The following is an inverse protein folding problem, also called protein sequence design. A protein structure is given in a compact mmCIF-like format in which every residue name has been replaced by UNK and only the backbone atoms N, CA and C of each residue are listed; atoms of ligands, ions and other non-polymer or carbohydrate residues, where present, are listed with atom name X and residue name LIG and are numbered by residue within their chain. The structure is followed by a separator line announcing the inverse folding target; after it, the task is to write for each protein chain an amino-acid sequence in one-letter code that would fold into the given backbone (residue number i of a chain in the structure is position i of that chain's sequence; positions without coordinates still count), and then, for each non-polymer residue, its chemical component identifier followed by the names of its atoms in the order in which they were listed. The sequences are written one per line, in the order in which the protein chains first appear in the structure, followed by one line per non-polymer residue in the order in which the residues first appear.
data_IF_058516340992
#
_entry.id   IF_058516340992
#
_cell.length_a   1.000
_cell.length_b   1.000
_cell.length_c   1.000
_cell.angle_alpha   90.00
_cell.angle_beta   90.00
_cell.angle_gamma   90.00
#
_symmetry.space_group_name_H-M   'P 1'
#
loop_
_entity.id
_entity.type
_entity.pdbx_description
1 polymer ?
#
# COMPACT_ATOMS: atom_id res chain seq x y z
N UNK A 1 0.92 8.96 14.77
CA UNK A 1 0.32 7.80 15.36
C UNK A 1 -0.50 6.63 14.59
N UNK A 2 -0.30 5.99 14.95
CA UNK A 2 -0.40 4.44 13.65
C UNK A 2 -2.01 4.16 14.29
N UNK A 3 -2.67 3.20 13.49
CA UNK A 3 -3.90 2.81 13.33
C UNK A 3 -3.62 2.00 14.49
N UNK A 4 -2.77 0.59 14.38
CA UNK A 4 -2.78 -0.29 15.70
C UNK A 4 -1.80 0.18 16.82
N UNK A 5 -2.38 1.54 17.42
CA UNK A 5 -1.67 2.05 18.82
C UNK A 5 -3.05 1.97 19.47
N UNK A 6 -2.70 1.80 21.00
CA UNK A 6 -4.14 2.05 21.65
C UNK A 6 -4.63 3.31 21.85
N UNK A 7 -3.87 4.36 21.98
CA UNK A 7 -3.83 5.99 22.16
C UNK A 7 -4.97 6.26 20.48
N UNK A 8 -4.98 5.48 19.41
CA UNK A 8 -5.56 5.35 18.26
C UNK A 8 -6.54 5.26 18.57
N UNK A 9 -6.98 3.60 18.54
CA UNK A 9 -8.38 2.77 18.97
C UNK A 9 -9.22 3.34 20.09
N UNK A 10 -8.68 3.53 21.50
CA UNK A 10 -9.68 3.98 22.62
C UNK A 10 -9.41 5.72 22.75
N UNK A 11 -8.62 6.42 22.15
CA UNK A 11 -8.76 8.27 22.70
C UNK A 11 -9.15 8.99 20.94
N UNK A 12 -8.35 8.23 20.40
CA UNK A 12 -8.07 9.27 18.83
C UNK A 12 -9.64 9.17 17.79
N UNK A 13 -10.24 7.94 17.63
CA UNK A 13 -10.67 7.38 17.07
C UNK A 13 -12.29 7.96 18.01
N UNK A 14 -12.65 7.33 19.16
CA UNK A 14 -13.79 7.88 19.91
C UNK A 14 -13.90 9.14 20.06
N UNK A 15 -12.81 10.10 19.90
CA UNK A 15 -12.95 11.45 20.34
C UNK A 15 -13.36 12.25 18.75
N UNK A 16 -13.03 11.46 17.90
CA UNK A 16 -13.08 11.93 15.97
C UNK A 16 -14.23 11.54 15.51
N UNK A 17 -15.04 10.61 16.32
CA UNK A 17 -16.25 9.91 16.17
C UNK A 17 -17.68 10.63 16.84
N UNK A 18 -17.33 10.72 18.01
CA UNK A 18 -17.85 11.68 18.79
C UNK A 18 -18.16 13.21 18.17
N UNK A 19 -17.18 14.05 17.63
CA UNK A 19 -17.25 15.04 17.33
C UNK A 19 -18.05 15.16 15.86
N UNK A 20 -17.48 14.04 15.06
CA UNK A 20 -18.13 14.06 13.54
C UNK A 20 -19.40 13.62 13.82
N UNK A 21 -19.93 12.91 14.93
CA UNK A 21 -21.82 12.73 14.88
C UNK A 21 -22.39 13.62 15.74
N UNK A 22 -21.95 14.69 16.37
CA UNK A 22 -22.51 15.52 17.23
C UNK A 22 -22.88 16.74 16.80
N UNK A 23 -23.13 16.97 15.40
CA UNK A 23 -23.72 17.78 14.46
C UNK A 23 -24.30 16.60 13.16
N UNK A 24 -25.21 16.76 12.81
CA UNK A 24 -25.83 16.30 11.22
C UNK A 24 -26.21 17.48 10.17
N UNK A 25 -24.58 18.05 10.42
CA UNK A 25 -24.15 18.92 9.24
C UNK A 25 -22.58 18.83 8.40
N UNK A 26 -23.10 18.77 7.00
CA UNK A 26 -21.68 18.00 6.01
C UNK A 26 -20.78 19.24 5.97
N UNK A 27 -21.09 20.28 6.05
CA UNK A 27 -19.74 21.31 6.37
C UNK A 27 -19.42 21.07 7.46
N UNK A 28 -19.84 20.85 8.98
CA UNK A 28 -19.64 20.83 10.12
C UNK A 28 -18.55 19.22 9.62
N UNK A 29 -19.24 18.10 9.23
CA UNK A 29 -18.55 16.86 9.25
C UNK A 29 -17.24 16.79 8.37
N UNK A 30 -17.28 17.71 7.27
CA UNK A 30 -15.97 17.47 6.76
C UNK A 30 -14.91 18.37 7.41
N UNK A 31 -15.47 19.83 7.83
CA UNK A 31 -14.43 20.35 8.59
C UNK A 31 -13.80 19.74 9.74
N UNK A 32 -14.69 18.79 10.64
CA UNK A 32 -14.17 18.20 11.86
C UNK A 32 -13.22 17.10 11.30
N UNK A 33 -13.34 16.46 10.15
CA UNK A 33 -12.74 15.29 9.28
C UNK A 33 -10.86 16.31 8.66
N UNK A 34 -11.50 17.47 8.01
CA UNK A 34 -10.20 17.75 7.97
C UNK A 34 -9.16 18.40 8.55
N UNK A 35 -9.51 18.66 10.06
CA UNK A 35 -8.28 19.16 11.01
C UNK A 35 -8.01 18.18 11.74
N UNK A 36 -8.99 17.03 12.23
CA UNK A 36 -8.94 15.90 12.63
C UNK A 36 -7.58 15.28 11.86
N UNK A 37 -7.79 15.39 10.43
CA UNK A 37 -6.74 14.87 10.07
C UNK A 37 -5.34 14.73 9.72
N UNK A 38 -5.66 16.61 9.90
CA UNK A 38 -4.35 17.37 10.09
C UNK A 38 -3.78 17.39 11.31
N UNK A 39 -4.75 17.38 12.28
CA UNK A 39 -4.14 16.72 13.75
C UNK A 39 -3.01 14.94 13.68
N UNK A 40 -3.91 14.58 13.19
CA UNK A 40 -3.07 13.17 13.12
C UNK A 40 -1.88 13.00 12.26
N UNK A 41 -1.77 13.68 11.13
CA UNK A 41 -0.48 14.16 10.22
C UNK A 41 0.40 14.52 11.48
N UNK A 42 0.13 15.82 11.89
CA UNK A 42 0.90 16.66 12.50
C UNK A 42 1.31 15.72 14.00
N UNK A 43 0.76 14.95 14.52
CA UNK A 43 1.27 14.25 15.80
C UNK A 43 2.49 13.37 15.53
N UNK A 44 2.85 12.96 13.83
CA UNK A 44 3.49 11.94 13.87
C UNK A 44 4.89 13.06 12.85
N UNK A 45 4.31 13.91 12.23
CA UNK A 45 5.11 14.84 11.53
C UNK A 45 4.92 16.30 11.45
N UNK A 46 5.41 17.07 12.62
CA UNK A 46 4.55 18.19 13.07
C UNK A 46 5.50 19.70 12.38
N UNK A 47 6.26 19.05 11.62
CA UNK A 47 7.31 19.84 10.40
C UNK A 47 6.63 19.83 9.39
N UNK A 48 6.31 18.91 8.70
CA UNK A 48 5.66 18.35 7.22
C UNK A 48 3.97 19.09 6.90
N UNK A 49 3.58 18.84 8.30
CA UNK A 49 2.15 19.28 8.46
C UNK A 49 2.28 20.62 7.17
N UNK A 50 2.92 21.27 7.31
CA UNK A 50 2.81 22.59 6.49
C UNK A 50 2.85 22.72 4.99
N UNK A 51 3.86 21.37 4.62
CA UNK A 51 3.89 20.96 3.31
C UNK A 51 2.80 20.44 2.90
N UNK A 52 2.15 19.76 3.91
CA UNK A 52 0.36 19.13 3.33
C UNK A 52 -0.49 20.02 3.14
N UNK A 53 -0.54 21.07 3.85
CA UNK A 53 -1.18 22.39 3.86
C UNK A 53 -0.57 22.96 2.49
N UNK A 54 0.38 22.70 2.30
CA UNK A 54 0.63 23.88 0.90
C UNK A 54 0.30 23.19 -0.43
N UNK A 55 0.80 21.92 -0.23
CA UNK A 55 0.37 20.93 -1.72
C UNK A 55 -1.39 20.74 -1.44
N UNK A 56 -2.15 20.85 -0.23
CA UNK A 56 -3.65 21.45 -0.32
C UNK A 56 -3.83 22.09 -1.01
N UNK A 57 -3.18 23.35 -1.13
CA UNK A 57 -3.59 24.57 -1.43
C UNK A 57 -2.94 24.69 -2.77
N UNK A 58 -2.15 24.06 -3.23
CA UNK A 58 -1.57 24.54 -4.60
C UNK A 58 -2.53 23.93 -5.17
N UNK A 59 -2.58 22.21 -4.65
CA UNK A 59 -3.68 21.55 -5.89
C UNK A 59 -4.69 21.90 -6.24
N UNK A 60 -5.38 22.56 -5.48
CA UNK A 60 -6.79 23.14 -5.18
C UNK A 60 -6.56 24.39 -6.05
N UNK A 61 -5.48 25.15 -5.91
CA UNK A 61 -5.69 26.45 -6.28
C UNK A 61 -5.25 25.94 -7.98
N UNK A 62 -4.41 24.89 -8.26
CA UNK A 62 -4.36 24.62 -9.90
C UNK A 62 -5.39 24.15 -10.70
N UNK A 63 -6.20 23.15 -9.72
CA UNK A 63 -7.63 23.15 -10.40
C UNK A 63 -9.04 23.86 -10.70
N UNK A 64 -8.69 25.43 -9.37
CA UNK A 64 -9.30 26.07 -9.59
C UNK A 64 -9.20 26.82 -10.93
N UNK A 65 -7.83 26.83 -11.44
CA UNK A 65 -7.60 27.66 -12.88
C UNK A 65 -7.22 26.85 -13.88
N UNK A 66 -7.15 25.67 -13.85
CA UNK A 66 -7.25 24.67 -14.63
C UNK A 66 -9.11 25.01 -15.26
N UNK A 67 -10.27 24.86 -14.55
CA UNK A 67 -11.39 25.33 -14.58
C UNK A 67 -11.46 26.50 -14.94
N UNK A 68 -10.82 28.17 -14.81
CA UNK A 68 -11.18 28.87 -14.98
C UNK A 68 -10.38 29.41 -16.43
N UNK A 69 -9.27 28.12 -16.84
CA UNK A 69 -8.86 28.37 -17.97
C UNK A 69 -9.30 27.18 -19.34
N UNK A 70 -10.25 26.95 -19.14
CA UNK A 70 -11.34 25.55 -19.84
C UNK A 70 -11.14 26.31 -21.48
N UNK A 71 -11.72 27.23 -21.56
CA UNK A 71 -11.80 27.93 -23.18
C UNK A 71 -10.63 27.74 -23.79
N UNK A 72 -9.24 27.95 -22.80
CA UNK A 72 -7.92 28.56 -23.59
C UNK A 72 -6.88 27.22 -23.63
N UNK A 73 -6.84 26.23 -24.33
CA UNK A 73 -5.92 24.84 -23.97
C UNK A 73 -4.46 25.47 -23.97
N UNK A 74 -4.14 26.34 -24.54
CA UNK A 74 -2.72 26.71 -24.57
C UNK A 74 -2.55 26.83 -22.46
N UNK A 75 -2.94 27.59 -21.85
CA UNK A 75 -3.06 28.18 -20.63
C UNK A 75 -3.52 27.05 -19.44
N UNK A 76 -4.68 26.26 -20.21
CA UNK A 76 -4.94 24.89 -19.55
C UNK A 76 -3.89 24.28 -18.89
N UNK A 77 -3.45 23.32 -20.39
CA UNK A 77 -2.10 22.46 -19.87
C UNK A 77 -1.08 23.18 -19.70
N UNK A 78 -0.69 24.10 -20.04
CA UNK A 78 0.74 25.02 -19.19
C UNK A 78 0.45 25.01 -17.62
N UNK A 79 -0.93 25.26 -16.63
CA UNK A 79 -1.36 24.93 -15.73
C UNK A 79 -1.12 23.50 -15.44
N UNK A 80 -1.48 22.83 -15.96
CA UNK A 80 -1.46 21.37 -15.56
C UNK A 80 -0.32 20.78 -15.52
N UNK A 81 0.83 21.15 -16.50
CA UNK A 81 2.41 21.01 -16.61
C UNK A 81 2.89 21.31 -15.84
N UNK A 82 2.48 22.96 -15.05
CA UNK A 82 3.14 23.46 -13.90
C UNK A 82 2.78 22.31 -12.49
N UNK A 83 1.85 22.17 -12.76
CA UNK A 83 1.15 21.17 -11.30
C UNK A 83 1.96 19.89 -11.08
N UNK A 84 2.11 19.30 -12.42
CA UNK A 84 2.37 17.93 -12.09
C UNK A 84 4.08 18.31 -11.89
N UNK A 85 4.63 19.17 -12.41
CA UNK A 85 6.07 19.45 -12.69
C UNK A 85 6.55 19.59 -10.83
N UNK A 86 5.66 21.02 -10.66
CA UNK A 86 6.03 21.28 -8.96
C UNK A 86 5.44 19.54 -8.04
N UNK A 87 4.42 18.97 -8.40
CA UNK A 87 4.20 17.60 -7.21
C UNK A 87 5.14 17.20 -7.54
N UNK A 88 5.65 16.64 -8.82
CA UNK A 88 6.95 15.65 -9.31
C UNK A 88 8.17 16.12 -8.75
N UNK A 89 8.85 17.49 -8.61
CA UNK A 89 10.26 17.90 -7.87
C UNK A 89 10.02 17.84 -6.16
N UNK A 90 8.64 18.45 -5.75
CA UNK A 90 8.74 18.20 -4.75
C UNK A 90 9.40 16.77 -3.81
N UNK A 91 8.02 15.22 -4.72
CA UNK A 91 8.49 14.87 -4.16
C UNK A 91 10.14 14.28 -4.64
N UNK A 92 10.44 14.81 -5.97
CA UNK A 92 11.99 14.27 -5.94
C UNK A 92 12.42 15.01 -5.17
N UNK A 93 12.37 15.82 -4.49
CA UNK A 93 13.41 16.53 -3.43
C UNK A 93 13.49 15.66 -2.23
N UNK A 94 12.76 15.29 -1.86
CA UNK A 94 12.34 14.58 -0.74
C UNK A 94 12.56 13.20 -0.41
N UNK A 95 12.29 12.60 -1.66
CA UNK A 95 12.62 11.05 -1.82
C UNK A 95 13.47 10.73 -2.38
N UNK A 96 13.97 11.55 -3.21
CA UNK A 96 15.58 10.43 -4.68
C UNK A 96 16.52 11.53 -4.39
N UNK A 97 16.79 13.12 -3.80
CA UNK A 97 17.95 13.40 -3.78
C UNK A 97 19.24 12.92 -2.82
N UNK A 98 19.14 11.90 -1.86
CA UNK A 98 19.80 11.18 -1.09
C UNK A 98 20.43 10.15 -2.64
N UNK A 99 19.52 9.60 -2.98
CA UNK A 99 19.60 8.19 -4.19
C UNK A 99 20.47 8.84 -5.44
N UNK A 100 19.79 10.21 -5.91
CA UNK A 100 20.57 10.40 -7.13
C UNK A 100 21.83 10.74 -6.79
N UNK A 101 22.61 11.41 -5.75
CA UNK A 101 23.97 12.02 -5.25
C UNK A 101 24.67 10.57 -4.73
N UNK A 102 24.33 9.46 -4.21
CA UNK A 102 25.01 8.47 -3.89
C UNK A 102 25.04 8.17 -5.55
N UNK A 103 24.47 7.78 -6.56
CA UNK A 103 24.68 7.09 -7.38
C UNK A 103 25.51 7.91 -8.49
N UNK A 104 25.45 9.36 -8.30
CA UNK A 104 26.49 9.98 -9.19
C UNK A 104 27.97 10.22 -8.58
N UNK A 105 27.71 9.58 -7.12
CA UNK A 105 29.41 9.27 -6.22
C UNK A 105 29.75 8.03 -6.66
N UNK A 106 28.66 7.24 -7.31
CA UNK A 106 28.95 5.35 -7.49
C UNK A 106 30.20 5.80 -9.02
N UNK A 107 29.69 6.61 -9.77
CA UNK A 107 29.40 6.47 -11.24
C UNK A 107 30.53 7.72 -11.35
N UNK A 108 31.06 8.93 -10.58
CA UNK A 108 31.92 9.77 -10.83
C UNK A 108 33.03 9.91 -9.59
N UNK A 109 34.36 9.95 -9.97
CA UNK A 109 35.18 9.33 -8.97
C UNK A 109 35.12 10.87 -8.23
N UNK A 110 35.23 12.36 -8.87
CA UNK A 110 35.26 13.90 -8.16
C UNK A 110 33.95 13.50 -7.43
N UNK A 111 33.03 13.38 -7.38
CA UNK A 111 32.02 13.60 -6.66
C UNK A 111 32.04 12.59 -5.48
N UNK A 112 32.79 12.12 -5.15
CA UNK A 112 32.82 11.36 -3.59
C UNK A 112 32.72 11.75 -2.53
N UNK A 113 33.71 13.12 -2.05
CA UNK A 113 34.04 14.27 -1.43
C UNK A 113 33.09 15.21 -0.77
N UNK A 114 31.71 14.99 -1.92
CA UNK A 114 30.66 15.95 -1.50
C UNK A 114 29.90 14.83 -0.43
N UNK A 115 29.50 15.14 1.03
CA UNK A 115 28.57 15.01 1.47
C UNK A 115 27.05 14.71 0.84
N UNK A 116 26.45 13.50 1.33
CA UNK A 116 25.29 13.05 0.80
C UNK A 116 23.92 13.66 1.93
N UNK A 117 23.33 14.43 0.98
CA UNK A 117 22.07 15.32 1.77
C UNK A 117 21.16 14.63 2.58
N UNK A 118 21.06 14.29 4.14
CA UNK A 118 20.12 13.50 4.73
C UNK A 118 18.74 14.23 4.60
N UNK A 119 17.83 14.41 4.04
CA UNK A 119 16.66 15.08 3.61
C UNK A 119 15.42 14.20 4.38
N UNK A 120 14.64 14.02 5.65
CA UNK A 120 13.48 13.48 6.45
C UNK A 120 12.70 13.24 5.16
N UNK A 121 12.36 12.06 5.12
CA UNK A 121 11.24 11.56 4.11
C UNK A 121 10.02 11.82 4.89
N UNK A 122 9.19 12.82 4.36
CA UNK A 122 7.89 13.55 5.39
C UNK A 122 6.52 12.12 4.55
N UNK A 123 5.98 11.42 5.98
CA UNK A 123 5.48 10.26 6.18
C UNK A 123 4.09 10.53 5.01
N UNK A 124 3.47 9.36 3.76
CA UNK A 124 2.88 9.66 3.01
C UNK A 124 3.01 10.52 1.93
N UNK A 125 4.22 11.20 1.64
CA UNK A 125 4.31 11.97 0.76
C UNK A 125 3.77 11.51 -0.66
N UNK A 126 4.39 10.19 -0.98
CA UNK A 126 3.94 9.61 -2.37
C UNK A 126 2.23 9.20 -2.57
N UNK A 127 1.82 9.09 -1.55
CA UNK A 127 0.39 9.17 -1.45
C UNK A 127 -0.13 10.23 -1.96
N UNK A 128 -0.13 11.14 -1.12
CA UNK A 128 -0.57 12.71 -1.28
C UNK A 128 -0.94 13.18 -2.41
N UNK A 129 0.51 13.41 -2.99
CA UNK A 129 1.34 13.45 -4.24
C UNK A 129 0.46 13.05 -5.16
N UNK A 130 0.31 11.93 -5.06
CA UNK A 130 -0.55 11.07 -6.49
C UNK A 130 -2.13 11.31 -6.23
N UNK A 131 -2.59 11.57 -4.69
CA UNK A 131 -4.05 11.82 -4.85
C UNK A 131 -4.22 13.59 -5.23
N UNK A 132 -3.45 14.37 -4.92
CA UNK A 132 -3.42 15.73 -4.99
C UNK A 132 -3.22 15.81 -6.29
N UNK A 133 -2.18 15.23 -7.49
CA UNK A 133 -1.77 15.31 -8.57
C UNK A 133 -2.46 14.80 -9.61
N UNK A 134 -3.88 13.25 -9.42
CA UNK A 134 -4.47 12.92 -10.04
C UNK A 134 -5.99 14.02 -10.26
N UNK A 135 -6.54 14.58 -8.86
CA UNK A 135 -7.15 15.64 -8.94
C UNK A 135 -7.40 16.78 -10.58
N UNK A 136 -6.24 17.13 -10.42
CA UNK A 136 -5.80 18.28 -11.22
C UNK A 136 -5.65 17.60 -12.98
N UNK A 137 -5.16 16.51 -12.92
CA UNK A 137 -5.01 15.94 -14.16
C UNK A 137 -6.61 15.25 -14.56
N UNK A 138 -7.66 14.96 -13.71
CA UNK A 138 -9.34 14.85 -13.68
C UNK A 138 -9.94 15.63 -14.30
N UNK A 139 -9.69 17.33 -13.19
CA UNK A 139 -10.10 18.59 -13.94
C UNK A 139 -10.35 19.00 -14.98
N UNK A 140 -8.50 18.46 -15.75
CA UNK A 140 -8.45 18.82 -17.34
C UNK A 140 -8.77 17.61 -18.04
N UNK A 141 -9.28 17.02 -18.15
CA UNK A 141 -9.62 15.68 -18.36
C UNK A 141 -10.74 15.77 -18.74
N UNK A 142 -11.43 16.68 -17.71
CA UNK A 142 -13.09 16.83 -17.41
C UNK A 142 -13.61 15.97 -17.26
N UNK A 143 -13.00 14.75 -16.45
CA UNK A 143 -13.46 13.50 -15.87
C UNK A 143 -14.10 13.58 -14.07
N UNK A 144 -13.56 14.83 -13.82
CA UNK A 144 -14.40 15.34 -12.72
C UNK A 144 -14.61 17.08 -13.15
N UNK A 145 -15.88 17.65 -12.07
CA UNK A 145 -15.91 19.27 -11.52
C UNK A 145 -14.87 19.69 -10.58
N UNK A 146 -14.80 21.17 -11.04
CA UNK A 146 -13.75 21.35 -9.54
C UNK A 146 -14.21 21.85 -8.52
N UNK A 147 -13.84 21.43 -7.88
CA UNK A 147 -14.04 21.68 -6.37
C UNK A 147 -13.35 23.26 -6.15
N UNK A 148 -14.74 23.77 -5.41
CA UNK A 148 -14.84 24.74 -5.18
C UNK A 148 -14.23 25.39 -3.85
N UNK A 149 -14.48 24.69 -2.73
CA UNK A 149 -14.77 24.60 -1.36
C UNK A 149 -13.04 24.04 -0.87
N UNK A 150 -12.13 24.56 -0.37
CA UNK A 150 -11.29 24.28 -0.03
C UNK A 150 -11.14 23.53 1.31
N UNK A 151 -12.22 23.47 1.86
CA UNK A 151 -12.34 22.54 3.30
C UNK A 151 -12.35 21.13 2.68
N UNK A 152 -13.17 20.46 1.35
CA UNK A 152 -13.98 19.65 0.82
C UNK A 152 -12.32 18.83 -0.14
N UNK A 153 -11.59 19.82 -0.57
CA UNK A 153 -10.38 19.24 -0.90
C UNK A 153 -9.23 18.71 0.03
N UNK A 154 -9.33 19.76 0.82
CA UNK A 154 -8.52 19.65 1.75
C UNK A 154 -8.92 18.11 2.80
N UNK A 155 -10.05 17.84 3.00
CA UNK A 155 -10.63 16.87 3.84
C UNK A 155 -10.48 15.71 2.57
N UNK A 156 -10.82 15.95 1.31
CA UNK A 156 -10.22 14.39 0.16
C UNK A 156 -8.22 14.16 0.31
N UNK A 157 -7.40 15.29 0.56
CA UNK A 157 -6.52 15.10 0.43
C UNK A 157 -5.99 14.42 2.00
N UNK A 158 -6.06 15.32 2.91
CA UNK A 158 -5.72 14.93 4.22
C UNK A 158 -6.65 13.73 5.06
N UNK A 159 -7.53 13.13 4.37
CA UNK A 159 -8.31 12.04 5.10
C UNK A 159 -7.27 10.88 5.74
N UNK A 160 -7.13 11.24 7.54
CA UNK A 160 -6.66 10.20 8.43
C UNK A 160 -6.60 8.67 7.62
N UNK A 161 -7.95 8.25 7.54
CA UNK A 161 -8.12 6.68 6.86
C UNK A 161 -7.33 6.30 5.24
N UNK A 162 -7.19 7.15 4.54
CA UNK A 162 -6.37 7.16 3.46
C UNK A 162 -4.76 7.04 3.44
N UNK A 163 -4.80 8.16 4.18
CA UNK A 163 -3.17 9.59 4.10
C UNK A 163 -1.99 8.36 3.88
N UNK A 164 -1.87 7.34 4.55
CA UNK A 164 -0.31 6.90 5.04
C UNK A 164 -0.11 5.72 4.27
N UNK A 165 -0.86 4.75 4.37
CA UNK A 165 -0.94 3.52 3.29
C UNK A 165 -2.06 3.44 3.10
N UNK A 166 -3.53 3.91 3.27
CA UNK A 166 -4.40 3.77 2.14
C UNK A 166 -4.84 2.99 1.15
N UNK A 167 -5.96 2.59 0.26
CA UNK A 167 -5.95 2.95 -1.05
C UNK A 167 -5.71 4.12 -1.33
N UNK A 168 -5.07 4.52 -2.72
CA UNK A 168 -4.92 5.48 -3.62
C UNK A 168 -6.31 5.85 -3.96
N UNK A 169 -6.98 6.86 -2.92
CA UNK A 169 -8.24 7.07 -3.16
C UNK A 169 -8.71 8.30 -4.94
N UNK A 170 -8.61 8.11 -6.14
CA UNK A 170 -8.95 9.44 -6.75
C UNK A 170 -9.69 10.29 -6.46
N UNK A 171 -10.01 11.68 -6.81
CA UNK A 171 -10.57 12.52 -6.31
C UNK A 171 -12.47 11.97 -7.12
N UNK A 172 -12.53 11.89 -7.97
CA UNK A 172 -13.17 11.36 -8.80
C UNK A 172 -14.35 9.89 -8.15
N UNK A 173 -13.60 9.31 -7.40
CA UNK A 173 -14.26 8.09 -6.76
C UNK A 173 -14.91 8.62 -5.46
N UNK A 174 -14.51 9.55 -4.79
CA UNK A 174 -15.29 10.32 -3.59
C UNK A 174 -16.15 11.63 -3.66
N UNK A 175 -15.70 11.95 -4.93
CA UNK A 175 -16.45 13.68 -4.98
C UNK A 175 -17.44 13.91 -4.60
N UNK A 176 -18.40 13.07 -4.59
CA UNK A 176 -20.08 13.02 -4.86
C UNK A 176 -20.25 12.82 -3.01
N UNK A 177 -19.39 11.84 -2.74
CA UNK A 177 -19.45 11.42 -1.51
C UNK A 177 -18.92 12.23 -0.13
N UNK A 178 -18.22 13.67 -0.77
CA UNK A 178 -17.77 15.08 0.26
C UNK A 178 -19.27 15.49 -0.11
N UNK A 179 -19.90 15.33 -0.83
CA UNK A 179 -21.24 16.75 -0.79
C UNK A 179 -22.47 15.61 -0.16
N UNK A 180 -22.93 14.41 -0.78
CA UNK A 180 -23.91 13.98 -0.41
C UNK A 180 -24.30 12.44 -0.25
N UNK A 181 -22.83 12.18 0.85
CA UNK A 181 -22.63 10.75 1.57
C UNK A 181 -23.88 10.42 2.71
N UNK A 182 -24.45 8.90 2.43
CA UNK A 182 -25.07 9.51 3.97
C UNK A 182 -24.74 7.93 4.77
N UNK A 183 -24.72 8.45 6.24
CA UNK A 183 -24.16 7.67 7.00
C UNK A 183 -25.34 6.79 7.36
N UNK A 184 -25.27 5.53 7.95
CA UNK A 184 -25.94 4.47 8.07
C UNK A 184 -25.28 3.44 8.93
N UNK A 185 -26.48 3.09 10.02
CA UNK A 185 -25.77 1.87 10.90
C UNK A 185 -25.10 0.20 10.54
N UNK A 186 -26.02 0.00 9.01
CA UNK A 186 -24.81 -0.88 8.73
C UNK A 186 -23.86 -0.41 7.86
N UNK A 187 -23.70 -0.02 7.48
CA UNK A 187 -22.25 1.04 6.71
C UNK A 187 -20.92 1.05 8.31
N UNK A 188 -22.01 1.51 9.14
CA UNK A 188 -21.35 1.97 10.25
C UNK A 188 -20.50 0.40 10.96
N UNK A 189 -21.53 -0.49 11.03
CA UNK A 189 -21.05 -1.90 11.81
C UNK A 189 -20.52 -2.68 10.70
N UNK A 190 -20.45 -2.87 9.67
CA UNK A 190 -19.60 -3.22 8.43
C UNK A 190 -18.01 -2.94 8.58
N UNK A 191 -17.93 -1.04 8.91
CA UNK A 191 -16.85 -0.33 9.45
C UNK A 191 -15.79 -0.95 10.40
N UNK A 192 -16.91 -0.90 11.65
CA UNK A 192 -16.26 -1.55 12.67
C UNK A 192 -15.55 -3.34 12.17
N UNK A 193 -16.34 -4.21 12.01
CA UNK A 193 -15.88 -5.33 11.42
C UNK A 193 -14.57 -5.30 10.68
N UNK A 194 -14.70 -4.71 9.47
CA UNK A 194 -13.82 -4.76 8.43
C UNK A 194 -12.52 -4.22 9.18
N UNK A 195 -12.47 -2.92 10.42
CA UNK A 195 -11.65 -2.34 11.17
C UNK A 195 -10.70 -3.77 11.99
N UNK A 196 -11.83 -4.19 12.38
CA UNK A 196 -11.18 -5.08 12.85
C UNK A 196 -10.66 -6.49 12.81
N UNK A 197 -10.89 -6.25 11.59
CA UNK A 197 -10.39 -7.70 10.80
C UNK A 197 -9.26 -7.14 10.22
N UNK A 198 -8.80 -6.05 9.83
CA UNK A 198 -7.74 -5.60 9.80
C UNK A 198 -6.91 -5.18 10.69
N UNK A 199 -6.78 -5.05 12.04
CA UNK A 199 -6.11 -4.70 12.85
C UNK A 199 -5.48 -5.98 13.70
N UNK A 200 -6.80 -7.17 13.17
CA UNK A 200 -6.75 -8.76 13.55
C UNK A 200 -5.16 -9.13 12.86
N UNK A 201 -5.65 -9.09 11.13
CA UNK A 201 -4.29 -9.36 10.34
C UNK A 201 -2.67 -8.52 10.83
N UNK A 202 -3.05 -7.24 11.26
CA UNK A 202 -1.58 -6.40 11.39
C UNK A 202 -1.24 -7.28 12.94
N UNK A 203 -2.20 -7.53 13.67
CA UNK A 203 -1.49 -7.45 15.38
C UNK A 203 -0.74 -8.94 15.23
N UNK A 204 -2.02 -9.44 14.38
CA UNK A 204 -1.98 -10.96 15.29
C UNK A 204 -1.45 -12.02 14.18
N UNK A 205 -1.43 -11.52 13.06
CA UNK A 205 -0.48 -12.24 12.44
C UNK A 205 0.71 -11.43 11.30
N UNK A 206 1.19 -10.63 11.09
CA UNK A 206 1.91 -9.85 10.28
C UNK A 206 2.74 -9.12 11.41
N UNK A 207 2.71 -9.32 12.57
CA UNK A 207 3.37 -8.83 13.69
C UNK A 207 4.33 -10.01 14.19
N UNK A 208 4.31 -11.54 13.98
CA UNK A 208 4.27 -12.97 14.18
C UNK A 208 5.59 -12.93 13.35
N UNK A 209 4.78 -13.00 12.17
CA UNK A 209 5.61 -13.93 10.60
C UNK A 209 6.74 -12.83 10.58
N UNK A 210 6.58 -11.46 10.96
CA UNK A 210 7.89 -10.29 11.13
C UNK A 210 8.93 -10.59 12.23
N UNK A 211 8.60 -11.26 13.25
CA UNK A 211 9.69 -11.61 13.95
C UNK A 211 9.88 -13.34 13.86
N UNK A 212 9.39 -14.12 12.90
CA UNK A 212 9.89 -15.17 12.67
C UNK A 212 11.25 -14.84 11.16
N UNK A 213 10.53 -13.85 10.34
CA UNK A 213 11.48 -13.34 9.27
C UNK A 213 12.32 -12.59 9.70
N UNK A 214 12.58 -11.93 10.97
CA UNK A 214 13.92 -11.33 11.58
C UNK A 214 14.87 -12.08 11.66
N UNK A 215 14.27 -12.88 12.36
CA UNK A 215 15.04 -14.10 13.46
C UNK A 215 15.85 -15.17 12.13
N UNK A 216 15.26 -15.28 11.27
CA UNK A 216 15.89 -16.36 9.67
C UNK A 216 16.42 -15.75 9.04
N UNK A 217 15.81 -14.36 9.18
CA UNK A 217 16.94 -13.29 7.88
C UNK A 217 18.60 -13.27 8.64
N UNK A 218 18.28 -13.16 10.09
CA UNK A 218 19.85 -12.32 10.29
C UNK A 218 20.67 -14.04 10.51
N UNK A 219 20.03 -15.48 10.65
CA UNK A 219 21.03 -16.04 10.79
C UNK A 219 21.01 -17.11 9.20
N UNK A 220 20.47 -16.29 8.00
CA UNK A 220 20.43 -17.30 6.88
C UNK A 220 21.61 -18.23 6.33
N UNK A 221 23.27 -18.29 6.73
CA UNK A 221 23.79 -18.73 6.71
C UNK A 221 23.88 -20.14 7.60
N UNK A 222 23.35 -20.29 8.50
CA UNK A 222 22.63 -21.44 9.64
C UNK A 222 21.55 -21.71 9.66
N UNK A 223 20.92 -21.23 8.71
CA UNK A 223 19.32 -22.00 9.07
C UNK A 223 19.17 -23.06 7.91
N UNK A 224 19.85 -23.32 6.88
CA UNK A 224 20.03 -24.57 5.92
C UNK A 224 19.03 -23.68 5.13
N UNK A 225 18.98 -24.64 4.03
CA UNK A 225 17.85 -24.23 2.92
C UNK A 225 16.51 -24.11 3.40
N UNK A 226 15.70 -25.10 4.04
CA UNK A 226 14.49 -24.82 4.75
C UNK A 226 14.18 -23.94 5.75
N UNK A 227 15.14 -23.56 6.50
CA UNK A 227 14.85 -21.82 6.86
C UNK A 227 14.83 -20.88 6.26
N UNK A 228 15.46 -21.30 5.37
CA UNK A 228 15.86 -19.58 4.28
C UNK A 228 14.27 -19.45 3.58
N UNK A 229 13.58 -20.93 3.14
CA UNK A 229 12.17 -20.73 2.75
C UNK A 229 11.43 -20.11 3.33
N UNK A 230 11.26 -21.14 4.55
CA UNK A 230 10.41 -21.05 5.63
C UNK A 230 10.75 -19.12 6.08
N UNK A 231 11.78 -18.59 6.00
CA UNK A 231 11.38 -17.37 6.11
C UNK A 231 11.37 -16.29 5.16
N UNK A 232 11.59 -16.40 3.88
CA UNK A 232 10.75 -15.86 3.10
C UNK A 232 9.21 -16.12 2.81
N UNK A 233 8.55 -17.49 3.04
CA UNK A 233 7.44 -17.42 3.01
C UNK A 233 6.57 -16.92 4.56
N UNK A 234 7.42 -16.53 5.35
CA UNK A 234 6.92 -15.76 6.53
C UNK A 234 6.82 -14.88 5.98
N UNK A 235 7.93 -13.90 5.07
CA UNK A 235 8.09 -12.40 4.79
C UNK A 235 6.90 -12.45 4.05
N UNK A 236 6.92 -13.41 3.39
CA UNK A 236 5.49 -13.15 2.14
C UNK A 236 4.45 -12.90 2.50
N UNK A 237 3.89 -13.50 3.28
CA UNK A 237 2.52 -13.82 4.64
C UNK A 237 2.67 -12.51 5.09
N UNK A 238 3.54 -11.95 5.99
CA UNK A 238 3.62 -10.63 6.37
C UNK A 238 3.31 -9.67 5.62
N UNK A 239 3.87 -9.12 4.78
CA UNK A 239 3.96 -7.67 3.74
C UNK A 239 2.36 -7.97 3.13
N UNK A 240 1.70 -9.25 3.13
CA UNK A 240 0.38 -9.61 2.79
C UNK A 240 -0.23 -8.88 3.89
N UNK A 241 -0.26 -9.34 5.25
CA UNK A 241 -1.12 -8.98 6.18
C UNK A 241 -1.07 -7.73 6.73
N UNK A 242 0.28 -7.30 7.12
CA UNK A 242 0.43 -5.90 6.79
C UNK A 242 -0.17 -4.87 6.25
N UNK A 243 0.06 -4.88 5.19
CA UNK A 243 -0.69 -4.29 4.14
C UNK A 243 -2.09 -3.68 3.60
N UNK A 244 -2.49 -5.29 3.20
CA UNK A 244 -3.69 -5.43 3.44
C UNK A 244 -4.28 -5.41 4.68
N UNK A 245 -3.80 -5.40 5.76
CA UNK A 245 -4.56 -5.23 7.31
C UNK A 245 -4.65 -3.79 7.34
N UNK A 246 -3.79 -2.87 6.73
CA UNK A 246 -4.10 -1.71 6.92
C UNK A 246 -4.71 -0.89 6.20
N UNK A 247 -5.10 -1.75 4.84
CA UNK A 247 -6.09 -1.18 3.60
C UNK A 247 -7.33 -1.21 4.24
N UNK A 248 -7.73 -2.88 5.13
CA UNK A 248 -9.26 -3.50 5.59
C UNK A 248 -8.88 -1.93 6.51
N UNK A 249 -8.30 -1.81 7.61
CA UNK A 249 -8.64 -0.75 8.76
C UNK A 249 -9.02 0.58 7.95
N UNK A 250 -8.10 0.98 6.96
CA UNK A 250 -8.67 2.35 5.74
C UNK A 250 -10.15 2.65 5.66
N UNK A 251 -10.37 1.00 4.96
CA UNK A 251 -11.64 1.04 4.12
C UNK A 251 -12.49 1.15 5.40
N UNK A 252 -12.63 0.30 6.61
CA UNK A 252 -13.29 0.03 7.64
C UNK A 252 -13.47 1.48 8.64
N UNK A 253 -12.73 2.41 8.66
CA UNK A 253 -12.38 3.62 9.27
C UNK A 253 -13.42 4.71 7.99
N UNK A 254 -13.42 4.19 7.12
CA UNK A 254 -14.25 5.22 5.64
C UNK A 254 -15.45 4.67 5.87
N UNK A 255 -15.72 3.43 6.36
CA UNK A 255 -17.26 3.31 6.09
C UNK A 255 -17.81 3.91 7.78
N UNK A 256 -17.15 3.89 8.28
CA UNK A 256 -17.59 4.41 10.27
C UNK A 256 -18.20 6.03 9.77
N UNK A 257 -17.16 6.72 8.86
CA UNK A 257 -17.56 8.03 8.39
C UNK A 257 -18.56 8.16 6.58
N UNK A 258 -19.05 6.92 6.98
CA UNK A 258 -19.85 6.82 5.62
C UNK A 258 -19.40 7.45 4.41
N UNK A 259 -18.22 6.90 3.80
CA UNK A 259 -17.50 6.54 2.70
C UNK A 259 -17.02 5.39 2.46
N UNK A 260 -17.09 5.05 1.00
CA UNK A 260 -16.76 3.80 0.65
C UNK A 260 -15.54 3.85 -0.48
N UNK A 261 -14.33 3.02 0.56
CA UNK A 261 -13.31 3.35 -0.23
C UNK A 261 -13.03 1.73 -1.54
N UNK A 262 -12.10 2.25 -2.53
CA UNK A 262 -12.08 0.65 -2.99
C UNK A 262 -11.62 0.00 -2.43
N UNK A 263 -11.65 -1.51 -3.07
CA UNK A 263 -10.83 -2.99 -2.48
C UNK A 263 -9.74 -2.42 -3.39
N UNK A 264 -8.48 -2.88 -2.26
CA UNK A 264 -6.80 -2.67 -2.37
C UNK A 264 -6.14 -3.99 -2.54
N UNK A 265 -6.88 -5.00 -1.92
CA UNK A 265 -6.40 -6.13 -1.90
C UNK A 265 -7.25 -7.64 -2.22
N UNK A 266 -7.31 -8.03 -3.08
CA UNK A 266 -7.98 -9.24 -3.70
C UNK A 266 -7.90 -10.75 -3.78
N UNK A 267 -7.17 -11.44 -2.32
CA UNK A 267 -6.42 -12.56 -2.24
C UNK A 267 -5.25 -12.99 -3.26
N UNK A 268 -4.32 -11.92 -3.32
CA UNK A 268 -3.24 -12.50 -4.43
C UNK A 268 -2.65 -13.32 -4.73
N UNK A 269 -2.55 -14.09 -3.33
CA UNK A 269 -1.74 -15.55 -3.45
C UNK A 269 -2.37 -16.60 -4.14
N UNK A 270 -3.43 -16.40 -4.73
CA UNK A 270 -3.95 -17.40 -4.98
C UNK A 270 -3.76 -17.00 -6.90
N UNK A 271 -3.34 -16.48 -7.40
CA UNK A 271 -2.96 -16.15 -8.65
C UNK A 271 -2.41 -17.45 -9.39
N UNK A 272 -2.35 -17.23 -10.45
CA UNK A 272 -1.74 -18.51 -11.63
C UNK A 272 -0.54 -17.64 -12.55
N UNK A 273 -0.83 -16.65 -12.37
CA UNK A 273 0.27 -15.57 -12.99
C UNK A 273 0.76 -14.63 -12.33
N UNK A 274 2.21 -13.77 -13.21
CA UNK A 274 2.02 -12.10 -12.15
C UNK A 274 1.28 -11.43 -12.68
N UNK A 275 0.68 -11.55 -13.91
CA UNK A 275 -0.23 -10.54 -14.82
C UNK A 275 -1.44 -10.54 -13.07
N UNK A 276 -1.73 -11.50 -13.70
CA UNK A 276 -2.91 -11.98 -12.29
C UNK A 276 -3.05 -11.11 -11.09
N UNK A 277 -1.19 -11.85 -9.76
CA UNK A 277 -1.25 -11.08 -9.10
C UNK A 277 -1.20 -9.30 -8.89
N UNK A 278 -1.10 -8.99 -9.78
CA UNK A 278 -0.80 -7.64 -9.87
C UNK A 278 -2.12 -7.05 -9.99
N UNK A 279 -3.00 -7.54 -10.54
CA UNK A 279 -4.43 -7.46 -10.68
C UNK A 279 -5.44 -7.15 -9.46
N UNK A 280 -4.97 -8.02 -8.21
CA UNK A 280 -5.46 -8.86 -7.26
C UNK A 280 -4.53 -7.70 -6.32
N UNK A 281 -3.26 -7.21 -6.33
CA UNK A 281 -2.03 -6.73 -5.52
C UNK A 281 -2.21 -4.89 -5.52
N UNK A 282 -2.54 -4.71 -4.19
CA UNK A 282 -2.21 -2.73 -4.23
C UNK A 282 -3.08 -2.38 -5.45
N UNK A 283 -4.19 -2.75 -5.52
CA UNK A 283 -5.47 -2.65 -6.90
C UNK A 283 -5.32 -0.95 -7.04
N UNK A 284 -5.55 -0.05 -6.09
CA UNK A 284 -5.41 1.22 -6.12
C UNK A 284 -3.97 1.74 -6.77
N UNK A 285 -2.48 1.43 -6.68
CA UNK A 285 -1.70 1.59 -7.03
C UNK A 285 -1.45 1.33 -8.55
N UNK A 286 -2.05 0.57 -9.30
CA UNK A 286 -1.97 -0.45 -10.26
C UNK A 286 -2.68 0.29 -11.06
N UNK A 287 -4.35 0.61 -10.80
CA UNK A 287 -5.45 1.47 -11.47
C UNK A 287 -4.86 3.27 -11.38
N UNK A 288 -4.02 3.34 -10.30
CA UNK A 288 -3.43 5.12 -10.57
C UNK A 288 -2.47 4.86 -11.98
N UNK A 289 -1.13 4.47 -11.80
CA UNK A 289 -0.16 3.78 -13.21
C UNK A 289 -1.10 3.84 -14.69
N UNK A 290 -2.41 2.64 -14.51
CA UNK A 290 -2.50 2.31 -15.82
C UNK A 290 -3.21 3.47 -16.09
N UNK A 291 -4.12 4.56 -15.63
CA UNK A 291 -4.99 5.44 -15.87
C UNK A 291 -3.80 6.71 -15.91
N UNK A 292 -2.98 7.07 -15.24
CA UNK A 292 -2.31 8.47 -15.33
C UNK A 292 -1.00 7.73 -16.08
N UNK A 293 -0.72 6.73 -16.37
CA UNK A 293 0.48 6.89 -17.20
C UNK A 293 0.57 5.78 -18.66
N UNK A 294 0.22 4.78 -18.40
CA UNK A 294 0.13 3.55 -19.49
C UNK A 294 -1.20 4.05 -20.37
N UNK A 295 -2.11 4.43 -20.24
CA UNK A 295 -2.77 5.24 -21.02
C UNK A 295 -2.41 6.46 -22.21
N UNK A 296 -2.10 7.19 -21.14
CA UNK A 296 -1.37 8.38 -21.78
C UNK A 296 -0.31 8.28 -22.43
N UNK A 297 0.53 7.16 -22.16
CA UNK A 297 1.57 6.68 -23.40
C UNK A 297 0.77 5.67 -24.31
N UNK A 298 -0.27 5.81 -24.74
CA UNK A 298 -0.63 5.33 -25.77
C UNK A 298 -1.30 3.75 -25.55
N UNK A 299 -1.03 3.14 -23.91
CA UNK A 299 -1.95 1.57 -23.75
C UNK A 299 -1.15 0.53 -24.69
N UNK A 300 -1.98 -0.42 -25.13
CA UNK A 300 -2.00 -0.90 -25.83
C UNK A 300 -2.57 -1.00 -27.25
N UNK A 301 -3.35 0.51 -27.80
CA UNK A 301 -3.50 0.38 -29.11
C UNK A 301 -2.45 1.06 -30.35
N UNK A 302 -0.97 1.18 -29.59
CA UNK A 302 -0.30 1.69 -30.95
C UNK A 302 0.64 0.90 -31.04
N UNK A 303 0.16 -0.58 -31.43
CA UNK A 303 1.09 -1.64 -31.83
C UNK A 303 1.81 -2.54 -30.37
N UNK A 304 2.42 -3.78 -30.22
CA UNK A 304 3.05 -4.62 -29.78
C UNK A 304 4.48 -3.73 -28.82
N UNK A 305 5.69 -3.31 -29.63
CA UNK A 305 6.48 -2.39 -29.31
C UNK A 305 5.98 -1.38 -28.37
N UNK A 306 4.94 -0.99 -28.78
CA UNK A 306 4.84 0.53 -28.05
C UNK A 306 4.09 -0.26 -26.34
N UNK A 307 3.56 -1.17 -26.50
CA UNK A 307 2.96 -1.73 -25.22
C UNK A 307 3.93 -2.35 -24.44
N UNK A 308 5.10 -2.64 -25.19
CA UNK A 308 5.65 -3.31 -24.46
C UNK A 308 6.74 -2.10 -23.73
N UNK A 309 6.91 -1.64 -24.28
CA UNK A 309 7.24 0.13 -23.93
C UNK A 309 7.64 0.15 -22.89
N UNK A 310 5.89 0.62 -22.88
CA UNK A 310 4.66 0.80 -21.62
C UNK A 310 5.22 0.17 -20.83
N UNK A 311 5.00 -0.84 -20.75
CA UNK A 311 4.91 -1.86 -19.43
C UNK A 311 6.00 -2.36 -18.85
N UNK A 312 7.28 -1.30 -19.41
CA UNK A 312 9.14 -1.31 -19.07
C UNK A 312 8.87 -0.14 -18.16
N UNK A 313 7.91 0.85 -18.83
CA UNK A 313 8.10 2.25 -17.95
C UNK A 313 6.93 2.51 -16.79
N UNK A 314 6.28 1.83 -16.62
CA UNK A 314 4.76 1.70 -15.82
C UNK A 314 5.98 1.07 -14.27
N UNK A 315 6.56 0.20 -14.94
CA UNK A 315 7.17 -0.86 -13.98
C UNK A 315 8.06 -0.43 -13.59
N UNK A 316 9.26 0.09 -14.07
CA UNK A 316 10.46 1.29 -14.02
C UNK A 316 10.06 2.36 -12.66
N UNK A 317 9.15 3.04 -13.02
CA UNK A 317 8.67 3.89 -11.88
C UNK A 317 7.64 3.02 -11.23
N UNK A 318 6.83 2.15 -11.43
CA UNK A 318 6.67 1.30 -9.73
C UNK A 318 7.54 0.88 -8.79
N UNK A 319 8.55 0.24 -9.21
CA UNK A 319 9.54 0.14 -8.05
C UNK A 319 10.44 1.50 -7.75
N UNK A 320 10.30 2.67 -8.31
CA UNK A 320 10.69 3.84 -7.92
C UNK A 320 10.54 4.63 -6.75
N UNK A 321 8.74 4.47 -7.31
CA UNK A 321 7.64 4.71 -6.33
C UNK A 321 7.80 3.90 -4.95
N UNK A 322 8.03 3.22 -5.36
CA UNK A 322 8.22 2.00 -3.82
C UNK A 322 9.67 2.82 -2.83
N UNK A 323 10.66 3.52 -3.76
CA UNK A 323 12.15 3.38 -2.89
C UNK A 323 12.97 3.90 -3.44
N UNK A 324 13.53 4.94 -2.87
CA UNK A 324 14.90 5.36 -3.78
C UNK A 324 16.24 4.86 -3.62
N UNK A 325 15.88 3.32 -3.85
CA UNK A 325 17.34 2.02 -3.84
C UNK A 325 17.56 1.53 -5.02
N UNK A 326 18.51 0.72 -5.36
CA UNK A 326 18.61 -0.04 -6.55
C UNK A 326 17.46 -1.44 -6.29
N UNK A 327 17.24 -1.73 -5.25
CA UNK A 327 16.51 -3.00 -4.88
C UNK A 327 14.80 -2.91 -5.50
N UNK A 328 14.73 -1.42 -5.55
CA UNK A 328 13.42 -1.33 -5.95
C UNK A 328 13.00 -1.16 -7.10
N UNK A 329 14.60 -0.52 -7.89
CA UNK A 329 14.43 -0.62 -9.27
C UNK A 329 14.86 -2.76 -10.06
N UNK A 330 15.51 -2.76 -9.72
CA UNK A 330 15.94 -4.11 -9.70
C UNK A 330 14.72 -4.68 -9.37
N UNK A 331 13.83 -4.74 -8.44
CA UNK A 331 12.23 -5.39 -8.40
C UNK A 331 10.94 -4.87 -9.55
N UNK A 332 11.15 -3.79 -10.02
CA UNK A 332 10.29 -2.93 -10.90
C UNK A 332 10.84 -3.71 -12.11
N UNK A 333 11.71 -3.95 -12.69
CA UNK A 333 12.62 -4.30 -13.65
C UNK A 333 12.10 -5.86 -13.34
N UNK A 334 12.39 -6.40 -12.61
CA UNK A 334 11.98 -7.89 -12.42
C UNK A 334 10.38 -8.22 -13.09
N UNK A 335 9.84 -7.69 -12.17
CA UNK A 335 8.29 -7.75 -12.60
C UNK A 335 7.71 -7.55 -14.21
N UNK A 336 8.42 -5.71 -14.60
CA UNK A 336 8.38 -5.95 -15.71
C UNK A 336 8.93 -6.94 -17.23
N UNK A 337 10.01 -7.23 -16.65
CA UNK A 337 10.14 -8.51 -17.55
C UNK A 337 9.50 -9.53 -17.38
N UNK A 338 8.70 -10.16 -16.14
CA UNK A 338 7.91 -11.46 -16.57
C UNK A 338 7.10 -10.76 -17.10
N UNK A 339 6.25 -9.77 -16.90
CA UNK A 339 4.74 -9.63 -17.46
C UNK A 339 4.89 -9.51 -18.85
N UNK A 340 6.34 -8.83 -19.18
CA UNK A 340 6.26 -8.89 -20.91
C UNK A 340 6.29 -10.31 -21.22
N UNK A 341 7.04 -11.29 -20.91
CA UNK A 341 7.00 -12.55 -21.13
C UNK A 341 5.69 -13.47 -21.43
N UNK A 342 4.57 -12.73 -19.81
CA UNK A 342 4.11 -13.84 -20.10
C UNK A 342 2.77 -12.88 -20.89
N UNK A 343 2.87 -11.35 -21.23
CA UNK A 343 2.18 -11.34 -22.80
C UNK A 343 2.62 -11.35 -24.03
N UNK A 344 3.95 -11.92 -24.25
CA UNK A 344 4.26 -12.54 -25.37
C UNK A 344 3.83 -13.72 -25.90
N UNK A 345 4.08 -14.73 -24.67
CA UNK A 345 3.89 -15.81 -24.77
C UNK A 345 3.49 -16.67 -23.86
N UNK A 346 3.87 -16.69 -22.66
CA UNK A 346 4.21 -17.53 -21.71
C UNK A 346 2.48 -17.57 -21.10
N UNK A 347 2.00 -16.42 -21.23
CA UNK A 347 0.56 -16.56 -20.67
C UNK A 347 -0.48 -17.15 -20.99
N UNK A 348 -0.47 -17.55 -22.57
CA UNK A 348 -1.03 -18.34 -23.01
C UNK A 348 -1.17 -20.05 -22.85
N UNK A 349 0.61 -20.47 -22.37
CA UNK A 349 0.61 -21.67 -21.59
C UNK A 349 0.34 -21.85 -20.64
N UNK A 350 0.03 -20.85 -19.80
CA UNK A 350 -0.39 -21.02 -17.94
C UNK A 350 -2.10 -20.99 -18.38
N UNK A 351 -2.59 -20.46 -18.90
CA UNK A 351 -3.64 -20.63 -19.23
C UNK A 351 -4.45 -22.38 -19.32
N UNK A 352 -3.33 -22.92 -20.29
CA UNK A 352 -3.46 -24.17 -21.23
C UNK A 352 -3.08 -25.28 -19.41
N UNK A 353 -2.18 -25.00 -18.71
CA UNK A 353 -1.63 -25.56 -17.57
C UNK A 353 -2.26 -25.82 -16.62
N UNK A 354 -2.19 -27.19 -15.93
CA UNK A 354 -2.97 -27.75 -14.58
C UNK A 354 -2.96 -26.40 -14.26
N UNK A 355 -3.94 -26.13 -13.34
CA UNK A 355 -3.65 -25.14 -12.22
C UNK A 355 -2.75 -24.97 -10.91
N UNK A 356 -2.43 -26.18 -10.93
CA UNK A 356 -1.20 -26.70 -10.15
C UNK A 356 0.02 -26.28 -9.99
N UNK A 357 0.41 -26.09 -11.36
CA UNK A 357 1.34 -25.46 -11.81
C UNK A 357 1.51 -24.39 -12.04
N UNK A 358 0.66 -23.68 -12.60
CA UNK A 358 0.44 -22.16 -12.84
C UNK A 358 0.38 -21.47 -11.34
N UNK A 359 -0.39 -22.34 -9.99
CA UNK A 359 -0.14 -21.45 -8.79
C UNK A 359 1.20 -21.99 -8.39
N UNK A 360 2.50 -22.82 -8.54
CA UNK A 360 3.46 -22.73 -8.04
C UNK A 360 4.50 -21.68 -9.16
N UNK A 361 4.26 -21.56 -10.33
CA UNK A 361 5.03 -20.30 -10.68
C UNK A 361 4.50 -19.47 -10.24
N UNK A 362 3.16 -18.86 -10.03
CA UNK A 362 3.32 -17.40 -9.63
C UNK A 362 3.48 -17.54 -8.10
N UNK A 363 3.90 -18.15 -7.51
CA UNK A 363 4.04 -18.09 -5.85
C UNK A 363 5.28 -18.22 -6.11
N UNK A 364 6.16 -18.69 -6.54
CA UNK A 364 7.66 -18.93 -6.56
C UNK A 364 8.27 -17.92 -6.93
N UNK A 365 7.59 -16.60 -8.43
CA UNK A 365 7.99 -15.72 -8.74
C UNK A 365 7.80 -14.83 -7.76
N UNK A 366 6.18 -14.88 -7.38
CA UNK A 366 6.30 -12.99 -6.60
C UNK A 366 6.76 -13.28 -4.87
N UNK A 367 7.41 -14.53 -4.37
CA UNK A 367 7.91 -14.84 -3.27
C UNK A 367 9.12 -14.86 -3.73
N UNK A 368 9.83 -14.58 -4.76
CA UNK A 368 11.35 -14.15 -5.31
C UNK A 368 11.50 -13.11 -5.38
N UNK A 369 10.42 -12.07 -5.72
CA UNK A 369 10.45 -10.95 -5.83
C UNK A 369 10.42 -10.36 -4.37
N UNK A 370 9.85 -10.71 -3.46
CA UNK A 370 9.87 -10.16 -2.12
C UNK A 370 11.51 -10.01 -1.43
N UNK A 371 12.45 -11.14 -1.88
CA UNK A 371 13.58 -11.39 -1.64
C UNK A 371 14.42 -9.94 -2.09
N UNK A 372 13.82 -9.25 -3.38
CA UNK A 372 14.75 -7.98 -4.02
C UNK A 372 13.57 -7.17 -3.70
N UNK A 373 12.47 -7.14 -2.73
CA UNK A 373 12.35 -6.00 -2.03
C UNK A 373 12.86 -5.51 -1.23
N UNK A 374 13.27 -6.81 0.38
CA UNK A 374 13.47 -6.73 1.40
C UNK A 374 14.63 -5.84 1.50
N UNK A 375 15.61 -6.29 1.35
CA UNK A 375 17.17 -6.18 0.93
C UNK A 375 17.55 -5.32 0.17
N UNK A 376 17.73 -3.97 1.04
CA UNK A 376 18.61 -2.70 0.18
C UNK A 376 20.29 -3.45 -0.07
N UNK A 377 20.81 -3.79 0.68
CA UNK A 377 22.46 -4.22 0.66
C UNK A 377 22.28 -5.40 -0.56
N UNK A 378 23.01 -5.53 -1.50
CA UNK A 378 23.05 -6.26 -2.86
C UNK A 378 24.19 -7.44 -2.42
N UNK A 379 24.90 -7.46 -1.45
CA UNK A 379 25.44 -8.73 -0.67
C UNK A 379 24.80 -9.17 -0.31
N UNK A 380 24.03 -8.65 0.96
CA UNK A 380 23.03 -9.60 1.44
C UNK A 380 22.13 -10.19 1.10
N UNK A 381 21.40 -9.75 -0.11
CA UNK A 381 20.61 -9.91 -0.82
C UNK A 381 21.15 -11.39 -1.79
N UNK A 382 22.73 -11.16 -2.63
CA UNK A 382 23.18 -12.31 -3.26
C UNK A 382 23.46 -13.74 -2.22
N UNK A 383 23.54 -13.15 -1.03
CA UNK A 383 24.12 -14.42 -0.06
C UNK A 383 22.72 -15.25 0.44
N UNK A 384 21.50 -14.52 1.04
CA UNK A 384 20.21 -14.62 1.08
C UNK A 384 19.97 -15.60 -0.07
N UNK A 385 19.96 -15.08 -1.32
CA UNK A 385 19.28 -16.16 -2.40
C UNK A 385 20.04 -17.33 -2.76
N UNK A 386 21.51 -17.72 -2.50
CA UNK A 386 22.30 -18.53 -2.20
C UNK A 386 21.82 -19.08 -1.10
N UNK A 387 21.87 -19.25 -0.14
CA UNK A 387 21.06 -20.16 1.18
C UNK A 387 19.47 -20.51 1.25
N UNK A 388 18.86 -20.02 -0.18
CA UNK A 388 17.66 -20.78 -0.57
C UNK A 388 17.73 -22.14 -1.04
N UNK A 389 18.91 -22.14 -2.22
CA UNK A 389 19.80 -23.03 -2.48
C UNK A 389 20.98 -24.56 -2.49
N UNK A 390 21.77 -23.71 -1.92
CA UNK A 390 22.60 -23.76 -0.92
C UNK A 390 22.55 -23.91 0.70
N UNK A 391 22.43 -24.71 1.10
CA UNK A 391 22.56 -24.67 3.01
C UNK A 391 23.99 -24.59 3.40
N UNK A 392 25.62 -24.78 2.42
CA UNK A 392 26.39 -24.39 3.50
C UNK A 392 27.10 -25.71 4.11
N UNK A 393 27.74 -25.39 5.16
CA UNK A 393 28.19 -26.27 6.23
C UNK A 393 26.94 -26.98 6.96
N UNK A 394 25.42 -26.30 6.77
CA UNK A 394 24.68 -26.60 7.57
C UNK A 394 23.75 -27.89 7.22
N UNK A 395 23.48 -27.71 5.34
CA UNK A 395 23.00 -28.89 4.83
C UNK A 395 21.82 -28.10 4.43
N UNK A 396 20.72 -29.38 4.40
CA UNK A 396 19.50 -28.76 3.77
C UNK A 396 18.45 -28.00 5.41
N UNK A 397 18.86 -28.92 6.80
CA UNK A 397 17.74 -28.53 7.30
C UNK A 397 18.78 -28.29 9.04
N UNK A 398 18.36 -27.41 9.35
CA UNK A 398 19.10 -26.99 10.37
C UNK A 398 18.49 -27.08 11.97
N UNK A 399 19.17 -27.47 13.07
CA UNK A 399 17.71 -27.65 14.27
C UNK A 399 17.66 -26.34 14.73
N UNK A 400 18.42 -25.63 14.99
CA UNK A 400 17.60 -24.22 15.40
C UNK A 400 16.40 -23.56 14.90
N UNK A 401 16.80 -23.91 13.32
CA UNK A 401 15.88 -23.22 12.04
C UNK A 401 14.70 -23.83 12.41
N UNK A 402 14.53 -25.49 12.85
CA UNK A 402 13.32 -26.25 12.62
C UNK A 402 12.58 -26.20 13.88
N UNK A 403 13.03 -25.82 15.12
CA UNK A 403 12.64 -25.14 16.50
C UNK A 403 11.95 -23.48 16.47
N UNK A 404 12.45 -22.83 15.37
CA UNK A 404 11.56 -21.45 15.11
C UNK A 404 10.36 -22.02 14.60
N UNK A 405 10.69 -22.76 13.01
CA UNK A 405 9.65 -23.26 12.07
C UNK A 405 8.63 -24.39 13.04
N UNK A 406 8.45 -24.85 13.96
CA UNK A 406 8.18 -25.39 14.78
C UNK A 406 6.71 -24.92 15.69
N UNK A 407 7.99 -24.05 16.36
CA UNK A 407 7.33 -22.95 16.87
C UNK A 407 6.30 -21.94 16.18
N UNK A 408 6.26 -21.36 15.40
CA UNK A 408 5.55 -20.99 14.25
C UNK A 408 4.65 -21.27 13.90
N UNK A 409 4.91 -22.57 13.47
CA UNK A 409 3.56 -23.53 12.56
C UNK A 409 2.38 -23.33 12.73
N UNK A 410 1.90 -22.66 13.51
CA UNK A 410 0.57 -22.70 13.68
C UNK A 410 -0.30 -21.07 12.95
N UNK A 411 0.75 -19.91 13.76
CA UNK A 411 0.66 -19.18 12.83
C UNK A 411 0.53 -19.59 11.48
N UNK A 412 1.67 -19.80 10.49
CA UNK A 412 2.21 -20.20 9.44
C UNK A 412 0.50 -20.85 8.85
N UNK A 413 0.15 -22.08 9.03
CA UNK A 413 -0.68 -22.23 8.80
C UNK A 413 -2.17 -21.22 8.68
N UNK A 414 -2.24 -20.81 9.92
CA UNK A 414 -3.25 -19.76 9.97
C UNK A 414 -3.19 -18.56 8.98
N UNK A 415 -2.21 -18.33 8.64
CA UNK A 415 -1.69 -17.12 7.71
C UNK A 415 -2.20 -17.60 6.41
N UNK A 416 -1.60 -18.86 6.21
CA UNK A 416 -2.09 -19.44 4.69
C UNK A 416 -3.25 -19.72 4.57
N UNK A 417 -4.01 -20.15 5.77
CA UNK A 417 -5.75 -20.58 5.32
C UNK A 417 -6.14 -18.77 4.77
N UNK A 418 -5.82 -17.94 5.64
CA UNK A 418 -6.24 -16.59 5.81
C UNK A 418 -5.94 -15.74 4.25
N UNK A 419 -4.79 -16.40 3.61
CA UNK A 419 -4.58 -15.64 2.30
C UNK A 419 -5.38 -16.25 1.36
N UNK A 420 -6.34 -17.05 1.65
CA UNK A 420 -7.18 -17.57 0.02
C UNK A 420 -8.45 -16.95 0.82
N UNK A 421 -9.14 -17.51 -0.18
CA UNK A 421 -10.57 -16.97 -0.12
C UNK A 421 -11.85 -17.83 0.72
N UNK A 422 -11.06 -18.68 0.95
CA UNK A 422 -11.57 -20.05 2.29
C UNK A 422 -12.48 -19.41 3.14
N UNK A 423 -12.03 -18.88 4.06
CA UNK A 423 -13.12 -18.27 5.48
C UNK A 423 -14.21 -17.02 4.58
N UNK A 424 -13.50 -16.45 3.83
CA UNK A 424 -14.76 -16.00 3.33
C UNK A 424 -16.13 -16.65 2.59
N UNK A 425 -15.50 -17.34 1.58
CA UNK A 425 -16.36 -18.42 1.26
C UNK A 425 -17.52 -18.86 2.06
N UNK A 426 -16.45 -19.31 2.99
CA UNK A 426 -17.52 -20.28 4.54
C UNK A 426 -18.47 -18.80 4.99
N UNK A 427 -18.49 -18.24 5.06
CA UNK A 427 -19.22 -17.41 5.65
C UNK A 427 -20.04 -16.95 5.10
N UNK A 428 -20.42 -16.76 4.18
CA UNK A 428 -20.94 -15.92 2.93
C UNK A 428 -21.87 -17.79 2.86
N UNK A 429 -21.52 -18.99 3.04
CA UNK A 429 -22.84 -19.88 3.06
C UNK A 429 -23.86 -19.77 4.10
N UNK A 430 -23.40 -19.17 5.47
CA UNK A 430 -23.88 -19.05 6.66
C UNK A 430 -24.35 -17.41 7.36
N UNK A 431 -24.08 -16.31 6.52
CA UNK A 431 -24.19 -15.10 6.62
C UNK A 431 -25.84 -15.13 7.30
N UNK A 432 -26.64 -15.52 6.22
CA UNK A 432 -28.02 -15.34 5.88
C UNK A 432 -28.80 -16.04 7.26
N UNK A 433 -27.81 -16.54 8.24
CA UNK A 433 -28.73 -17.47 9.55
C UNK A 433 -28.85 -16.66 10.48
N UNK A 434 -30.16 -16.31 10.98
CA UNK A 434 -29.92 -15.44 12.42
C UNK A 434 -28.88 -15.29 13.60
N UNK A 435 -27.82 -16.66 13.71
CA UNK A 435 -27.41 -16.57 14.73
C UNK A 435 -25.71 -15.57 14.31
N UNK A 436 -25.58 -15.66 12.65
CA UNK A 436 -24.80 -15.30 12.28
C UNK A 436 -23.75 -14.06 12.47
N UNK A 437 -25.13 -13.31 12.88
CA UNK A 437 -24.76 -11.78 13.34
C UNK A 437 -24.40 -11.71 15.15
N UNK A 438 -24.82 -12.66 15.56
CA UNK A 438 -23.93 -12.49 17.12
C UNK A 438 -22.75 -13.09 17.46
N UNK A 439 -22.51 -14.32 16.45
CA UNK A 439 -21.46 -14.64 16.08
C UNK A 439 -20.09 -14.03 15.59
N UNK A 440 -20.72 -13.00 14.53
CA UNK A 440 -19.72 -11.96 13.95
C UNK A 440 -19.62 -11.36 15.10
N UNK A 441 -20.34 -10.67 16.06
CA UNK A 441 -20.35 -9.61 17.02
C UNK A 441 -19.25 -10.45 17.98
N UNK A 442 -19.36 -11.65 18.71
CA UNK A 442 -18.68 -12.14 19.78
C UNK A 442 -17.06 -12.21 18.97
N UNK A 443 -17.32 -12.25 17.77
CA UNK A 443 -15.78 -12.53 17.25
C UNK A 443 -14.97 -11.10 17.30
N UNK A 444 -15.59 -9.99 16.81
CA UNK A 444 -15.62 -8.89 16.62
C UNK A 444 -14.78 -8.43 18.19
N UNK A 445 -15.20 -8.98 18.73
CA UNK A 445 -15.12 -8.28 20.55
C UNK A 445 -13.88 -9.04 20.99
N UNK A 446 -13.62 -10.31 20.60
CA UNK A 446 -12.65 -11.33 20.53
C UNK A 446 -11.57 -10.91 19.90
N UNK A 447 -11.52 -10.94 19.06
CA UNK A 447 -10.68 -10.08 18.50
C UNK A 447 -10.04 -8.82 18.87
N UNK A 448 -11.28 -7.75 19.13
CA UNK A 448 -10.61 -6.61 19.89
C UNK A 448 -9.44 -6.85 20.61
N UNK A 449 -10.23 -7.98 21.71
CA UNK A 449 -9.21 -8.15 23.40
C UNK A 449 -7.97 -8.44 23.14
N UNK A 450 -8.10 -9.65 22.35
CA UNK A 450 -6.84 -10.20 21.56
C UNK A 450 -5.68 -9.33 21.33
N UNK A 451 -5.97 -8.36 20.62
CA UNK A 451 -5.62 -7.34 19.65
C UNK A 451 -5.03 -6.12 21.07
N UNK A 452 -5.73 -5.75 21.83
CA UNK A 452 -5.23 -4.99 22.37
C UNK A 452 -4.50 -5.71 23.69
N UNK A 453 -4.76 -6.83 24.18
CA UNK A 453 -3.66 -8.00 24.76
C UNK A 453 -1.88 -7.64 24.17
N UNK A 454 -2.27 -8.15 22.57
CA UNK A 454 -0.83 -8.29 22.30
C UNK A 454 -0.22 -6.65 22.06
N UNK A 455 -1.15 -5.59 21.70
CA UNK A 455 -0.62 -4.38 21.83
C UNK A 455 0.08 -3.56 22.37
N UNK A 456 -0.58 -4.16 24.44
CA UNK A 456 0.07 -4.00 25.57
C UNK A 456 1.09 -5.05 26.26
N UNK A 457 1.74 -5.81 25.33
CA UNK A 457 2.54 -6.51 25.65
C UNK A 457 3.70 -6.26 24.61
N UNK A 458 3.59 -5.87 23.25
CA UNK A 458 4.40 -5.31 22.56
C UNK A 458 4.68 -3.69 22.54
N UNK A 459 5.83 -3.47 22.04
CA UNK A 459 6.52 -2.36 21.98
C UNK A 459 6.07 -1.88 20.60
N UNK A 460 6.12 -0.35 20.17
CA UNK A 460 5.90 0.06 18.82
C UNK A 460 5.93 -0.76 18.11
N UNK A 461 4.87 -1.00 16.99
CA UNK A 461 5.48 -1.53 15.89
C UNK A 461 4.61 -1.06 14.53
N UNK A 462 5.52 -0.13 13.98
CA UNK A 462 5.12 0.06 12.56
C UNK A 462 4.67 -0.72 11.90
N UNK A 463 4.31 0.42 10.58
CA UNK A 463 3.52 -0.77 9.54
C UNK A 463 5.13 -0.63 8.62
N UNK A 464 5.12 -1.70 7.73
CA UNK A 464 6.47 -1.61 6.66
C UNK A 464 6.55 -0.35 5.52
N UNK A 465 5.11 0.37 5.10
CA UNK A 465 5.34 1.50 4.79
C UNK A 465 5.92 2.53 5.00
N UNK A 466 6.27 2.38 6.35
CA UNK A 466 6.65 3.65 7.29
C UNK A 466 8.03 3.82 6.51
N UNK A 467 7.94 2.83 5.66
CA UNK A 467 10.02 2.24 5.65
C UNK A 467 10.91 3.03 4.44
N UNK A 468 9.42 3.54 3.30
CA UNK A 468 9.73 3.72 1.84
C UNK A 468 8.79 5.44 1.64
#
# INVERSE_FOLDING_TARGET
MVFSSLLFIFIYLVVTLALYYAVPNRVYRNVILCVLSLIFYGWGEPSFVLLMIFSIAFNWLAGLLVGKYRNNKKRCKAVLVASVVLNLALLGVFKYTGFVVDTLKAVFPFMRSYATPIIPLPIGISFYTFQAMSYVIDVYRNDTSVQKNPVYFGTYVALFPQLIAGPIVRYRDIADQLENRHENVAQFASGIKLFTVGLAKKVLLANQLIALWNVLRASSAANGVLGSWVGIIAYTLHIYFDFGGYSDMAIGLGRMFGFEFLKNFDYPYISRSISEFWRRWHISLSTWFKEYVYIPLGGNRRGLARTLLNIAIVWMLTGLWHGASWNFVLWGVYFGIIIIIEKLFLGKYLEKAPAFLSHLYAIFLFTFGWVLFDFTDMGQMRDFIVSLFNGGSVGLISHDALVYVLAYLPVLIISIIASTPLVSNLHKKIENRAWCGYADAALVLIALVLCTASLVSSGYNPFIYFRF
#
